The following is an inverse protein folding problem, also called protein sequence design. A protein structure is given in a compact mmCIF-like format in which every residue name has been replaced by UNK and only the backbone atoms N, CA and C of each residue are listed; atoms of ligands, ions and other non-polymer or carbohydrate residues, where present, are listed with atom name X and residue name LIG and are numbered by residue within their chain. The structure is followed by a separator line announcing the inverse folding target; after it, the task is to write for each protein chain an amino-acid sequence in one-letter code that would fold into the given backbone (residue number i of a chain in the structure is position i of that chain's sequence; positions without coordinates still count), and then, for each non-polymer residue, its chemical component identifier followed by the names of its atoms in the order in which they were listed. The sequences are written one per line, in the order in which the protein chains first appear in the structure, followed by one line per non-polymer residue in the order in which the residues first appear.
data_IF_378808706659
#
_entry.id   IF_378808706659
#
_cell.length_a   1.000
_cell.length_b   1.000
_cell.length_c   1.000
_cell.angle_alpha   90.00
_cell.angle_beta   90.00
_cell.angle_gamma   90.00
#
_symmetry.space_group_name_H-M   'P 1'
#
loop_
_entity.id
_entity.type
_entity.pdbx_description
1 polymer ?
#
# COMPACT_ATOMS: atom_id res chain seq x y z
N UNK A 1 10.98 -7.60 8.07
CA UNK A 1 10.18 -7.09 6.76
C UNK A 1 9.48 -6.94 6.44
N UNK A 2 8.34 -7.35 5.38
CA UNK A 2 7.38 -7.10 4.67
C UNK A 2 6.73 -8.41 5.14
N UNK A 3 5.48 -8.63 5.31
CA UNK A 3 4.92 -10.27 5.07
C UNK A 3 4.83 -10.24 3.80
N UNK A 4 5.05 -11.53 3.16
CA UNK A 4 4.89 -11.73 1.93
C UNK A 4 4.32 -12.80 1.20
N UNK A 5 3.04 -12.33 0.85
CA UNK A 5 2.12 -14.08 0.63
C UNK A 5 2.19 -14.79 -0.76
N UNK A 6 2.00 -13.63 -1.73
CA UNK A 6 2.11 -14.17 -3.13
C UNK A 6 2.76 -12.41 -3.77
N UNK A 7 3.52 -13.12 -4.65
CA UNK A 7 4.44 -11.95 -5.71
C UNK A 7 3.28 -10.89 -6.47
N UNK A 8 2.70 -11.31 -6.95
CA UNK A 8 1.68 -10.30 -7.24
C UNK A 8 0.50 -9.76 -6.49
N UNK A 9 0.80 -7.99 -6.68
CA UNK A 9 0.06 -6.96 -5.69
C UNK A 9 -0.02 -7.41 -4.06
N UNK A 10 1.22 -7.84 -3.36
CA UNK A 10 1.28 -8.65 -2.38
C UNK A 10 0.75 -7.43 -1.44
N UNK A 11 0.97 -6.51 -1.60
CA UNK A 11 0.51 -5.22 -0.43
C UNK A 11 -1.22 -5.55 0.04
N UNK A 12 -1.77 -5.72 -0.62
CA UNK A 12 -3.20 -6.31 -0.65
C UNK A 12 -3.59 -7.53 0.48
N UNK A 13 -2.43 -8.23 0.98
CA UNK A 13 -2.36 -9.17 2.21
C UNK A 13 -2.11 -8.73 3.34
N UNK A 14 -0.72 -7.83 3.21
CA UNK A 14 -0.23 -6.95 4.51
C UNK A 14 -1.60 -5.62 4.36
N UNK A 15 -1.91 -5.16 4.04
CA UNK A 15 -2.59 -4.15 4.44
C UNK A 15 -3.90 -4.88 5.19
N UNK A 16 -4.67 -6.05 4.26
CA UNK A 16 -5.52 -6.76 5.01
C UNK A 16 -5.00 -7.75 6.44
N UNK A 17 -4.19 -8.10 6.42
CA UNK A 17 -3.09 -8.85 7.46
C UNK A 17 -3.16 -7.75 8.76
N UNK A 18 -2.68 -6.36 8.65
CA UNK A 18 -2.45 -5.75 9.19
C UNK A 18 -3.63 -4.78 10.11
N UNK A 19 -4.89 -4.42 8.97
CA UNK A 19 -6.18 -4.36 9.54
C UNK A 19 -6.86 -5.58 10.74
N UNK A 20 -6.72 -6.75 10.47
CA UNK A 20 -7.35 -7.51 11.54
C UNK A 20 -6.87 -8.27 12.03
N UNK A 21 -5.41 -7.68 12.40
CA UNK A 21 -4.49 -7.99 13.37
C UNK A 21 -4.59 -6.75 14.98
N UNK A 22 -5.04 -6.04 13.95
CA UNK A 22 -5.53 -3.99 14.96
C UNK A 22 -6.73 -4.78 15.68
N UNK A 23 -7.69 -4.88 14.52
CA UNK A 23 -9.11 -5.10 14.77
C UNK A 23 -9.17 -6.33 15.86
N UNK A 24 -8.18 -8.04 15.95
CA UNK A 24 -8.03 -9.06 16.62
C UNK A 24 -7.90 -7.94 18.00
N UNK A 25 -6.38 -6.98 17.91
CA UNK A 25 -6.28 -6.58 19.00
C UNK A 25 -6.95 -5.94 20.34
N UNK A 26 -8.01 -5.35 19.60
CA UNK A 26 -9.17 -4.40 19.70
C UNK A 26 -9.99 -5.05 20.66
N UNK A 27 -9.80 -6.40 19.77
CA UNK A 27 -10.96 -7.54 20.82
C UNK A 27 -10.15 -8.09 21.98
N UNK A 28 -9.43 -8.90 21.68
CA UNK A 28 -8.65 -9.11 23.01
C UNK A 28 -8.45 -8.07 24.09
N UNK A 29 -8.03 -6.70 23.92
CA UNK A 29 -7.84 -5.98 24.66
C UNK A 29 -9.57 -5.35 25.29
N UNK A 30 -10.29 -5.52 24.56
CA UNK A 30 -11.62 -5.49 25.45
C UNK A 30 -11.75 -6.58 26.30
N UNK A 31 -11.75 -8.06 25.65
CA UNK A 31 -12.44 -9.04 26.63
C UNK A 31 -10.98 -9.52 27.72
N UNK A 32 -10.08 -8.66 27.66
CA UNK A 32 -8.85 -9.02 29.14
C UNK A 32 -8.30 -10.69 28.55
N UNK A 33 -8.32 -11.01 26.99
CA UNK A 33 -7.62 -12.24 26.44
C UNK A 33 -6.59 -12.48 26.52
N UNK A 34 -5.28 -13.75 26.24
CA UNK A 34 -4.51 -14.12 25.82
C UNK A 34 -4.62 -15.07 25.17
N UNK A 35 -4.06 -15.19 23.87
CA UNK A 35 -4.36 -16.49 23.05
C UNK A 35 -2.89 -16.80 23.51
N UNK A 36 -2.94 -18.64 23.24
CA UNK A 36 -1.48 -19.40 23.67
C UNK A 36 -1.41 -19.87 22.29
N UNK A 37 -0.67 -19.92 21.49
CA UNK A 37 -0.48 -20.31 19.87
C UNK A 37 0.69 -21.29 20.46
N UNK A 38 0.97 -22.70 20.64
CA UNK A 38 1.97 -23.39 21.31
C UNK A 38 1.93 -23.02 22.41
N UNK A 39 3.52 -22.67 22.73
CA UNK A 39 3.96 -22.04 23.86
C UNK A 39 4.20 -20.62 23.64
N UNK A 40 3.96 -20.01 22.71
CA UNK A 40 3.78 -18.20 22.27
C UNK A 40 2.53 -17.95 22.83
N UNK A 41 2.78 -16.88 23.89
CA UNK A 41 1.58 -15.99 24.00
C UNK A 41 1.40 -14.89 23.06
N UNK A 42 0.06 -14.44 22.77
CA UNK A 42 -0.15 -13.41 21.60
C UNK A 42 -1.10 -12.68 22.31
N UNK A 43 -0.12 -11.32 22.63
CA UNK A 43 -1.14 -10.23 22.89
C UNK A 43 -0.63 -9.11 22.50
N UNK A 44 -2.46 -8.48 23.01
CA UNK A 44 -2.74 -7.27 21.78
C UNK A 44 -1.81 -5.98 21.37
N UNK A 45 -0.84 -6.04 22.37
CA UNK A 45 0.00 -5.63 22.08
C UNK A 45 1.60 -6.24 20.79
N UNK A 46 1.81 -6.97 20.95
CA UNK A 46 3.00 -7.61 19.79
C UNK A 46 1.84 -7.62 18.62
N UNK A 47 0.21 -7.59 18.39
CA UNK A 47 -0.25 -7.90 17.10
C UNK A 47 -0.43 -6.24 16.96
N UNK A 48 -0.69 -5.30 17.53
CA UNK A 48 -0.51 -4.23 17.76
C UNK A 48 0.88 -3.61 16.87
N UNK A 49 1.68 -4.04 17.33
CA UNK A 49 3.36 -4.12 16.95
C UNK A 49 3.51 -4.49 15.51
N UNK A 50 3.48 -5.48 15.04
CA UNK A 50 3.39 -6.20 13.85
C UNK A 50 2.47 -5.45 12.80
N UNK A 51 1.40 -4.96 13.40
CA UNK A 51 0.71 -4.29 12.46
C UNK A 51 1.20 -3.12 11.78
N UNK A 52 1.75 -2.53 13.44
CA UNK A 52 2.36 -1.35 12.61
C UNK A 52 3.29 -1.40 12.55
N UNK A 53 4.51 -2.43 12.28
CA UNK A 53 5.77 -2.79 11.30
C UNK A 53 5.36 -3.00 9.99
N UNK A 54 4.54 -3.24 9.37
CA UNK A 54 3.82 -3.26 8.68
C UNK A 54 3.57 -2.15 7.68
N UNK A 55 2.11 -1.09 8.31
CA UNK A 55 2.17 0.18 7.97
C UNK A 55 3.77 0.98 7.75
N UNK A 56 4.02 0.85 8.85
CA UNK A 56 5.41 1.61 8.72
C UNK A 56 6.58 1.05 7.85
N UNK A 57 6.56 0.11 7.21
CA UNK A 57 7.14 -0.43 6.01
C UNK A 57 6.21 0.42 4.71
N UNK A 58 4.92 0.12 4.32
CA UNK A 58 3.87 0.54 3.65
C UNK A 58 4.65 2.38 3.08
N UNK A 59 4.73 3.24 4.69
CA UNK A 59 5.11 4.01 4.47
C UNK A 59 6.85 4.95 4.21
N UNK A 60 7.46 3.86 4.18
CA UNK A 60 8.94 4.29 4.40
C UNK A 60 10.10 3.13 4.98
N UNK A 61 9.74 2.67 5.88
CA UNK A 61 10.55 1.90 6.68
C UNK A 61 10.68 0.63 5.91
N UNK A 62 11.03 0.94 4.86
CA UNK A 62 11.68 -0.29 4.13
C UNK A 62 13.63 0.05 3.62
N UNK A 63 14.21 -0.97 2.85
CA UNK A 63 15.50 -0.64 2.32
C UNK A 63 15.60 0.19 1.61
N UNK A 64 14.36 0.35 0.57
CA UNK A 64 14.57 1.66 -0.38
C UNK A 64 14.07 2.97 -0.20
N UNK A 65 13.85 3.31 1.26
CA UNK A 65 13.32 4.45 2.00
C UNK A 65 12.27 4.88 1.26
N UNK A 66 11.47 3.86 0.82
CA UNK A 66 10.66 4.69 -0.65
C UNK A 66 8.92 4.63 0.57
N UNK A 67 8.37 5.44 0.41
CA UNK A 67 6.63 5.02 0.71
C UNK A 67 6.34 4.60 -0.51
N UNK A 68 5.64 3.38 -0.46
CA UNK A 68 4.27 2.65 -1.90
C UNK A 68 2.80 3.51 -1.84
N UNK A 69 2.78 4.74 -0.67
CA UNK A 69 1.82 5.15 -1.07
C UNK A 69 2.22 6.47 -1.78
N UNK A 70 1.58 6.93 -2.80
CA UNK A 70 1.98 8.19 -3.55
C UNK A 70 1.49 8.88 -3.00
N UNK A 71 2.78 10.14 -3.34
CA UNK A 71 2.81 11.49 -2.98
C UNK A 71 2.77 11.53 -1.39
N UNK A 72 2.72 10.62 -0.62
CA UNK A 72 3.62 10.09 0.62
C UNK A 72 4.74 10.76 0.93
N UNK A 73 5.69 11.30 2.03
CA UNK A 73 7.35 11.24 2.15
C UNK A 73 7.65 11.57 0.66
N UNK A 74 9.27 11.35 1.16
CA UNK A 74 10.25 12.37 -0.24
C UNK A 74 10.55 11.38 -1.04
N UNK A 75 9.64 9.89 -1.14
CA UNK A 75 10.36 8.93 -2.35
C UNK A 75 9.02 8.49 -2.41
N UNK A 76 8.16 8.42 -3.47
CA UNK A 76 7.41 7.24 -3.68
C UNK A 76 7.04 7.23 -5.26
N UNK A 77 6.64 5.92 -5.74
CA UNK A 77 6.12 5.68 -6.79
C UNK A 77 5.42 6.80 -8.01
N UNK A 78 6.37 6.69 -9.10
CA UNK A 78 5.42 7.84 -10.34
C UNK A 78 4.87 7.51 -11.05
N UNK A 79 5.41 5.92 -11.62
CA UNK A 79 4.60 5.10 -12.74
C UNK A 79 3.59 4.42 -12.44
N UNK A 80 2.55 4.50 -11.75
CA UNK A 80 1.80 2.95 -11.07
C UNK A 80 0.72 3.12 -12.30
N UNK A 81 0.57 2.11 -12.59
CA UNK A 81 -0.35 1.45 -13.28
C UNK A 81 -1.33 1.47 -12.99
N UNK A 82 -1.60 3.08 -13.53
CA UNK A 82 -3.27 3.75 -13.54
C UNK A 82 -3.76 4.89 -15.04
N UNK A 83 -4.59 4.48 -15.57
CA UNK A 83 -5.24 4.98 -16.62
C UNK A 83 -5.48 6.58 -16.36
N UNK A 84 -6.04 6.73 -15.46
CA UNK A 84 -6.55 8.11 -15.28
C UNK A 84 -5.27 8.97 -14.54
N UNK A 85 -4.36 8.07 -13.77
CA UNK A 85 -3.16 8.84 -13.25
C UNK A 85 -2.09 9.36 -14.87
N UNK A 86 -1.74 8.39 -15.49
CA UNK A 86 -1.07 8.39 -16.80
C UNK A 86 -1.63 9.35 -18.27
N UNK A 87 -2.55 9.22 -18.08
CA UNK A 87 -3.17 9.98 -19.26
C UNK A 87 -3.33 11.85 -19.12
N UNK A 88 -3.20 12.51 -19.96
CA UNK A 88 -3.07 13.83 -20.15
C UNK A 88 -4.61 14.39 -19.18
N UNK A 89 -4.79 15.11 -18.27
CA UNK A 89 -6.05 15.38 -18.18
C UNK A 89 -7.11 16.19 -19.06
N UNK A 90 -8.38 16.56 -18.97
CA UNK A 90 -9.02 17.27 -19.45
C UNK A 90 -8.51 18.54 -19.94
N UNK A 91 -8.47 19.11 -18.85
CA UNK A 91 -7.87 20.64 -18.83
C UNK A 91 -6.64 20.85 -19.85
N UNK A 92 -6.00 19.86 -19.79
CA UNK A 92 -4.58 19.96 -20.62
C UNK A 92 -4.74 19.34 -21.94
N UNK A 93 -5.26 18.44 -21.94
CA UNK A 93 -5.78 17.79 -23.49
C UNK A 93 -7.49 17.55 -23.94
N UNK A 94 -8.18 18.56 -23.90
CA UNK A 94 -9.41 18.92 -24.07
C UNK A 94 -10.18 17.74 -25.28
N UNK A 95 -9.13 17.69 -26.23
CA UNK A 95 -10.10 16.85 -27.24
C UNK A 95 -9.54 15.33 -26.72
N UNK A 96 -10.69 13.98 -27.24
CA UNK A 96 -10.47 12.53 -27.37
C UNK A 96 -9.53 12.16 -27.55
N UNK A 97 -9.12 10.99 -26.42
CA UNK A 97 -8.01 10.40 -27.12
C UNK A 97 -8.74 9.01 -27.41
N UNK A 98 -8.23 8.84 -29.12
CA UNK A 98 -8.05 7.97 -29.39
C UNK A 98 -8.07 6.62 -28.79
N UNK A 99 -8.74 5.31 -29.45
CA UNK A 99 -8.71 3.54 -28.34
C UNK A 99 -7.17 3.68 -28.39
N UNK A 100 -6.08 3.27 -29.30
CA UNK A 100 -4.76 2.90 -29.14
C UNK A 100 -3.87 4.01 -29.20
N UNK A 101 -4.31 5.56 -28.64
CA UNK A 101 -3.30 6.59 -28.64
C UNK A 101 -3.09 6.20 -26.77
N UNK A 102 -3.69 5.65 -25.96
CA UNK A 102 -3.59 5.66 -24.49
C UNK A 102 -2.01 4.95 -24.45
N UNK A 103 -2.28 3.24 -24.90
CA UNK A 103 -0.69 3.09 -25.30
C UNK A 103 0.90 3.84 -25.47
N UNK A 104 0.50 4.91 -25.88
CA UNK A 104 1.98 6.18 -25.61
C UNK A 104 2.24 6.21 -24.20
N UNK A 105 0.81 6.85 -23.24
CA UNK A 105 1.10 6.88 -21.87
C UNK A 105 1.31 5.63 -21.22
N UNK A 106 0.72 4.76 -21.78
CA UNK A 106 1.42 2.83 -21.38
C UNK A 106 3.02 2.81 -21.07
N UNK A 107 3.46 2.76 -22.27
CA UNK A 107 4.89 2.86 -22.54
C UNK A 107 6.23 3.74 -22.23
N UNK A 108 5.32 4.98 -22.08
CA UNK A 108 6.15 6.24 -21.17
C UNK A 108 7.12 6.00 -19.80
N UNK A 109 8.12 6.54 -20.39
CA UNK A 109 9.06 6.65 -18.98
C UNK A 109 8.68 7.61 -18.54
N UNK A 110 8.60 8.58 -18.57
CA UNK A 110 7.95 10.00 -18.04
C UNK A 110 6.67 9.28 -16.83
N UNK A 111 7.18 9.92 -15.46
CA UNK A 111 6.11 10.06 -14.55
C UNK A 111 4.45 10.10 -14.94
N UNK A 112 3.61 10.14 -14.64
CA UNK A 112 2.40 9.84 -14.83
C UNK A 112 1.97 11.63 -14.12
N UNK A 113 1.27 12.16 -15.45
CA UNK A 113 1.47 13.72 -14.92
C UNK A 113 0.07 14.02 -13.96
N UNK A 114 -0.97 13.19 -13.75
CA UNK A 114 -1.78 13.11 -12.71
C UNK A 114 -1.15 12.00 -11.17
N UNK A 115 -1.06 13.05 -10.27
CA UNK A 115 -0.77 12.51 -9.07
C UNK A 115 -2.22 11.72 -8.78
N UNK A 116 -1.99 10.51 -8.31
CA UNK A 116 -2.66 10.16 -7.43
C UNK A 116 -2.38 9.64 -5.97
N UNK A 117 -3.00 10.88 -5.14
CA UNK A 117 -2.46 11.17 -4.19
C UNK A 117 -3.28 9.86 -3.18
N UNK A 118 -2.69 9.34 -2.41
CA UNK A 118 -3.16 7.89 -1.11
C UNK A 118 -3.34 7.18 -2.04
N UNK A 119 -3.02 6.89 -3.25
CA UNK A 119 -3.06 5.54 -3.86
C UNK A 119 -1.85 4.71 -3.52
N UNK A 120 -2.44 3.29 -2.61
CA UNK A 120 -1.24 2.45 -2.77
C UNK A 120 -1.23 1.08 -3.69
N UNK A 121 0.35 1.05 -4.40
CA UNK A 121 0.77 0.20 -5.57
C UNK A 121 0.76 -1.14 -4.87
N UNK A 122 1.08 -2.32 -5.33
CA UNK A 122 1.02 -3.54 -5.33
C UNK A 122 2.30 -3.95 -4.53
N UNK A 123 3.19 -2.99 -4.50
CA UNK A 123 4.41 -2.93 -3.31
C UNK A 123 5.69 -3.72 -4.27
N UNK A 124 6.47 -4.07 -3.45
CA UNK A 124 7.85 -5.08 -3.91
C UNK A 124 7.79 -5.81 -4.14
N UNK A 125 9.10 -6.71 -4.69
CA UNK A 125 9.27 -8.16 -4.63
C UNK A 125 9.49 -8.75 -3.34
N UNK A 126 9.95 -9.97 -3.44
CA UNK A 126 9.87 -11.00 -2.49
C UNK A 126 11.14 -10.59 -1.65
N UNK A 127 12.39 -10.07 -2.58
CA UNK A 127 13.99 -9.10 -2.18
C UNK A 127 14.04 -7.64 -1.88
N UNK A 128 12.70 -7.23 -1.75
CA UNK A 128 12.31 -5.71 -1.53
C UNK A 128 12.46 -4.52 -2.47
N UNK A 129 12.98 -5.46 -4.16
CA UNK A 129 12.92 -4.28 -5.31
C UNK A 129 11.52 -4.13 -5.31
N UNK A 130 11.85 -2.85 -6.18
CA UNK A 130 10.50 -2.21 -6.90
C UNK A 130 10.58 -1.24 -8.22
N UNK A 131 10.31 -1.52 -9.11
CA UNK A 131 11.37 -0.86 -10.64
C UNK A 131 10.26 0.05 -10.93
N UNK A 132 9.31 0.67 -10.08
CA UNK A 132 8.21 1.81 -10.88
C UNK A 132 8.40 1.89 -11.99
N UNK A 133 7.88 0.91 -12.37
CA UNK A 133 7.68 0.71 -14.37
C UNK A 133 5.83 0.32 -14.15
N UNK A 134 5.51 1.05 -15.09
CA UNK A 134 4.23 1.75 -15.24
C UNK A 134 3.57 -0.06 -16.28
N UNK A 135 4.75 -0.55 -16.79
CA UNK A 135 3.66 -1.79 -17.90
C UNK A 135 3.70 -3.17 -16.81
N UNK A 136 4.70 -2.55 -15.92
CA UNK A 136 4.71 -3.77 -14.28
C UNK A 136 3.41 -4.22 -13.13
N UNK A 137 2.07 -4.47 -14.21
CA UNK A 137 0.77 -4.42 -13.57
C UNK A 137 1.45 -5.09 -11.73
N UNK A 138 1.84 -6.27 -11.44
CA UNK A 138 1.97 -6.65 -10.60
C UNK A 138 1.95 -5.84 -9.34
N UNK A 139 3.02 -5.24 -9.56
CA UNK A 139 4.09 -4.17 -8.44
C UNK A 139 3.27 -2.50 -8.53
N UNK A 140 3.08 -1.98 -9.72
CA UNK A 140 2.70 -0.98 -9.69
C UNK A 140 0.93 -0.72 -9.72
N UNK A 141 0.06 -1.66 -9.78
CA UNK A 141 -1.09 -1.40 -9.69
C UNK A 141 -1.59 -0.97 -8.49
N UNK A 142 -1.94 -0.01 -8.36
CA UNK A 142 -3.29 0.08 -6.66
C UNK A 142 -4.49 0.26 -7.11
N UNK A 143 -4.81 -0.53 -5.79
CA UNK A 143 -6.30 -1.06 -6.14
C UNK A 143 -7.09 -0.69 -4.39
N UNK A 144 -7.85 -0.52 -5.31
CA UNK A 144 -9.05 -0.17 -3.77
C UNK A 144 -9.39 -1.27 -2.64
N UNK A 145 -8.93 -2.80 -2.93
CA UNK A 145 -8.61 -3.31 -1.78
C UNK A 145 -7.14 -3.45 -1.00
N UNK A 146 -6.04 -2.78 -1.99
CA UNK A 146 -5.28 -2.18 -0.69
C UNK A 146 -5.11 -1.43 -0.19
N UNK A 147 -5.68 -0.08 -0.35
CA UNK A 147 -6.25 1.43 0.28
C UNK A 147 -7.42 0.81 1.64
N UNK A 148 -8.61 -0.10 1.12
CA UNK A 148 -10.00 -0.26 2.12
C UNK A 148 -9.46 -0.89 3.36
N UNK A 149 -8.32 -1.72 3.84
CA UNK A 149 -8.30 -2.09 5.29
C UNK A 149 -7.14 -0.95 5.74
N UNK A 150 -6.32 -0.24 4.82
CA UNK A 150 -4.95 -0.02 4.73
C UNK A 150 -5.71 1.86 5.81
N UNK A 151 -6.49 1.94 5.23
CA UNK A 151 -7.27 3.38 5.79
C UNK A 151 -7.66 2.78 7.26
N UNK A 152 -8.31 1.43 7.46
CA UNK A 152 -8.61 1.41 8.86
C UNK A 152 -7.26 1.02 9.59
N UNK A 153 -6.56 0.50 9.54
CA UNK A 153 -5.34 0.47 10.23
C UNK A 153 -4.88 2.04 10.12
N UNK A 154 -4.82 3.10 9.52
CA UNK A 154 -4.27 4.44 9.45
C UNK A 154 -5.23 4.84 10.55
N UNK A 155 -6.21 4.50 10.70
CA UNK A 155 -7.28 5.62 11.61
C UNK A 155 -7.03 4.72 12.93
N UNK A 156 -7.14 3.15 13.26
CA UNK A 156 -6.45 3.22 14.34
C UNK A 156 -5.77 3.00 15.06
N UNK A 157 -4.03 3.71 14.18
CA UNK A 157 -2.76 3.65 14.34
C UNK A 157 -2.83 5.48 15.24
N UNK A 158 -3.88 6.01 14.17
CA UNK A 158 -3.79 7.30 14.95
C UNK A 158 -4.61 7.98 15.68
N UNK A 159 -5.46 6.94 16.09
CA UNK A 159 -6.25 7.23 17.40
C UNK A 159 -5.47 7.29 18.52
N UNK A 160 -4.34 5.66 18.08
CA UNK A 160 -3.69 5.20 19.65
C UNK A 160 -2.68 5.70 20.14
N UNK A 161 -2.25 6.76 18.90
CA UNK A 161 -1.02 7.92 18.80
C UNK A 161 -1.71 9.08 19.83
N UNK A 162 -2.73 9.27 19.72
CA UNK A 162 -2.90 10.17 20.87
C UNK A 162 -3.77 10.21 22.27
N UNK A 163 -3.09 8.94 22.63
CA UNK A 163 -3.93 8.73 24.15
C UNK A 163 -2.58 7.54 24.77
#
# INVERSE_FOLDING_TARGET
GLLYTLPDANLQYVTSASFILLTYAKYLSSSKHVVSCGQMAVTPRRLRAIAKRQVDYILGSNPLKMSYMVGYGPKYPQRIHHRGSSLPSKAQHPQTIGCSAGFQSLYSNAPNPNLLVGAVVGGPDANDHFPDDRNDYEHSEPSTYINAPLVGSLAYLAHSART
#
